data_IF_384206405345
#
_entry.id   IF_384206405345
#
_cell.length_a   1.000
_cell.length_b   1.000
_cell.length_c   1.000
_cell.angle_alpha   90.00
_cell.angle_beta   90.00
_cell.angle_gamma   90.00
#
_symmetry.space_group_name_H-M   'P 1'
#
loop_
_entity.id
_entity.type
_entity.pdbx_description
1 polymer ?
#
# COMPACT_ATOMS: atom_id res chain seq x y z
N UNK A 1 -21.15 17.14 -3.07
CA UNK A 1 -20.44 15.65 -3.95
C UNK A 1 -20.99 14.35 -3.15
N UNK A 2 -20.90 13.52 -3.82
CA UNK A 2 -22.64 12.11 -2.88
C UNK A 2 -21.04 11.35 -2.74
N UNK A 3 -21.56 10.45 -1.69
CA UNK A 3 -20.83 10.06 -0.65
C UNK A 3 -20.06 8.53 -1.87
N UNK A 4 -20.64 8.22 -3.01
CA UNK A 4 -20.38 7.65 -4.15
C UNK A 4 -19.33 8.60 -4.52
N UNK A 5 -19.38 9.62 -4.73
CA UNK A 5 -18.20 10.30 -5.36
C UNK A 5 -16.76 10.22 -4.27
N UNK A 6 -17.27 10.14 -2.96
CA UNK A 6 -16.09 9.80 -2.10
C UNK A 6 -15.59 8.08 -1.80
N UNK A 7 -16.37 7.65 -2.46
CA UNK A 7 -16.08 6.30 -2.30
C UNK A 7 -15.06 5.83 -3.63
N UNK A 8 -15.28 6.89 -4.58
CA UNK A 8 -14.75 6.85 -5.94
C UNK A 8 -14.00 7.20 -6.05
N UNK A 9 -13.28 8.73 -5.02
CA UNK A 9 -12.29 9.13 -4.19
C UNK A 9 -11.29 8.20 -3.64
N UNK A 10 -12.09 7.45 -2.61
CA UNK A 10 -11.37 7.18 -1.70
C UNK A 10 -10.56 5.21 -2.05
N UNK A 11 -11.19 4.74 -3.10
CA UNK A 11 -10.83 3.27 -3.37
C UNK A 11 -10.28 3.86 -5.18
N UNK A 12 -10.76 5.06 -6.00
CA UNK A 12 -9.67 5.43 -7.48
C UNK A 12 -8.25 5.68 -6.72
N UNK A 13 -8.68 6.89 -5.79
CA UNK A 13 -7.68 7.27 -5.25
C UNK A 13 -6.62 6.71 -4.36
N UNK A 14 -6.70 5.46 -4.06
CA UNK A 14 -5.79 4.02 -3.69
C UNK A 14 -4.47 4.26 -4.67
N UNK A 15 -4.44 4.73 -5.77
CA UNK A 15 -3.71 4.78 -6.89
C UNK A 15 -2.46 6.13 -6.57
N UNK A 16 -3.35 6.90 -5.92
CA UNK A 16 -2.55 8.39 -5.53
C UNK A 16 -2.25 8.76 -4.38
N UNK A 17 -2.91 7.74 -3.44
CA UNK A 17 -2.43 8.10 -1.57
C UNK A 17 -1.07 7.48 -1.16
N UNK A 18 -0.32 6.80 -1.86
CA UNK A 18 1.10 6.19 -1.78
C UNK A 18 2.30 7.56 -1.94
N UNK A 19 1.92 8.44 -2.81
CA UNK A 19 2.55 9.48 -3.14
C UNK A 19 2.17 10.79 -1.99
N UNK A 20 1.24 11.34 -1.43
CA UNK A 20 0.87 11.84 -0.41
C UNK A 20 1.53 12.37 0.86
N UNK A 21 2.35 10.55 1.32
CA UNK A 21 2.90 10.45 2.47
C UNK A 21 4.41 10.76 2.29
N UNK A 22 5.05 10.50 0.94
CA UNK A 22 6.17 11.40 0.38
C UNK A 22 6.47 12.68 0.17
N UNK A 23 5.53 13.71 -0.36
CA UNK A 23 5.70 14.73 -0.66
C UNK A 23 5.04 15.63 0.15
N UNK A 24 5.59 15.47 1.62
CA UNK A 24 4.55 16.60 2.86
C UNK A 24 6.13 16.85 3.39
N UNK A 25 7.03 17.71 2.68
CA UNK A 25 7.78 18.67 3.10
C UNK A 25 7.87 20.17 2.47
N UNK A 26 7.75 20.95 3.00
CA UNK A 26 7.44 22.33 2.43
C UNK A 26 8.90 23.00 2.11
N UNK A 27 8.81 23.46 0.64
CA UNK A 27 10.20 23.99 0.34
C UNK A 27 10.83 24.91 0.90
N UNK A 28 11.95 24.22 1.26
CA UNK A 28 12.56 25.65 2.20
C UNK A 28 13.96 25.84 1.17
N UNK A 29 13.98 27.28 0.87
CA UNK A 29 15.20 27.16 -0.06
C UNK A 29 16.31 26.99 0.25
N UNK A 30 17.28 26.07 -0.24
CA UNK A 30 18.72 26.28 -0.12
C UNK A 30 19.20 25.69 -1.28
N UNK A 31 20.41 26.31 -1.57
CA UNK A 31 21.17 26.74 -3.04
C UNK A 31 21.85 25.18 -2.85
N UNK A 32 21.73 24.35 -4.26
CA UNK A 32 22.53 23.65 -4.40
C UNK A 32 23.84 23.70 -4.20
N UNK A 33 24.82 22.86 -3.29
CA UNK A 33 26.30 22.46 -4.39
C UNK A 33 26.47 21.98 -5.41
N UNK A 34 27.49 22.41 -6.05
CA UNK A 34 27.74 21.63 -7.51
C UNK A 34 28.34 20.01 -7.60
N UNK A 35 27.49 19.86 -8.47
CA UNK A 35 27.25 18.46 -8.79
C UNK A 35 28.60 17.81 -9.03
N UNK A 36 28.96 17.10 -8.42
CA UNK A 36 30.10 15.91 -8.59
C UNK A 36 29.97 14.91 -9.54
N UNK A 37 30.49 15.19 -10.53
CA UNK A 37 30.33 14.04 -11.84
C UNK A 37 31.11 13.03 -11.51
N UNK A 38 30.62 11.73 -10.84
CA UNK A 38 31.32 10.64 -10.76
C UNK A 38 31.15 9.45 -12.20
N UNK A 39 32.00 9.58 -12.79
CA UNK A 39 32.59 9.08 -14.23
C UNK A 39 32.43 7.61 -13.83
N UNK A 40 31.45 6.85 -14.19
CA UNK A 40 31.13 5.19 -13.87
C UNK A 40 32.77 5.06 -15.09
N UNK A 41 33.95 4.62 -15.07
CA UNK A 41 34.73 4.51 -16.04
C UNK A 41 34.26 2.56 -16.14
N UNK A 42 34.37 2.14 -17.24
CA UNK A 42 34.15 0.87 -17.89
C UNK A 42 35.27 -0.09 -17.42
N UNK A 43 35.49 -0.56 -16.26
CA UNK A 43 36.92 -1.16 -15.89
C UNK A 43 36.42 -2.58 -16.74
N UNK A 44 37.39 -3.11 -17.54
CA UNK A 44 37.86 -4.36 -18.44
C UNK A 44 38.47 -5.38 -16.88
N UNK A 45 37.91 -6.50 -17.22
CA UNK A 45 37.63 -7.07 -16.45
C UNK A 45 39.25 -8.32 -16.97
N UNK A 46 39.89 -8.17 -16.21
CA UNK A 46 41.21 -8.96 -16.02
C UNK A 46 41.08 -10.04 -14.93
N UNK A 47 40.96 -11.71 -15.76
CA UNK A 47 40.77 -12.42 -14.61
C UNK A 47 41.74 -12.95 -13.89
N UNK A 48 42.05 -11.77 -12.51
CA UNK A 48 43.25 -12.24 -11.23
C UNK A 48 42.21 -12.95 -10.42
N UNK A 49 43.33 -14.16 -10.28
CA UNK A 49 42.95 -15.18 -9.52
C UNK A 49 42.55 -14.72 -8.16
N UNK A 50 41.33 -15.24 -7.58
CA UNK A 50 40.83 -14.44 -6.49
C UNK A 50 41.04 -15.02 -5.47
N UNK A 51 42.28 -15.05 -4.84
CA UNK A 51 42.57 -15.64 -3.29
C UNK A 51 41.32 -14.97 -2.04
N UNK A 52 40.46 -15.86 -1.89
CA UNK A 52 39.11 -15.54 -1.00
C UNK A 52 39.68 -14.77 0.30
N UNK A 53 40.36 -13.23 0.49
CA UNK A 53 40.07 -12.60 1.41
C UNK A 53 38.73 -12.35 1.69
N UNK A 54 38.25 -13.03 2.84
CA UNK A 54 36.85 -12.99 3.45
C UNK A 54 36.78 -11.48 4.09
N UNK A 55 36.26 -10.79 3.08
CA UNK A 55 35.92 -8.87 2.96
C UNK A 55 35.12 -9.34 4.64
N UNK A 56 36.46 -8.64 5.81
CA UNK A 56 35.23 -8.54 7.20
C UNK A 56 34.22 -7.44 6.86
N UNK A 57 32.66 -8.39 7.08
CA UNK A 57 31.93 -6.99 6.76
C UNK A 57 32.16 -6.98 8.62
N UNK A 58 31.80 -5.71 8.81
CA UNK A 58 31.22 -4.50 9.94
C UNK A 58 29.83 -4.76 10.09
N UNK A 59 29.53 -5.58 10.99
CA UNK A 59 28.10 -5.60 11.37
C UNK A 59 27.96 -4.47 12.73
N UNK A 60 29.45 -4.28 13.29
CA UNK A 60 28.72 -3.91 14.68
C UNK A 60 28.88 -5.22 15.64
N UNK A 61 27.46 -4.99 16.26
CA UNK A 61 26.50 -5.60 16.98
C UNK A 61 25.76 -6.35 16.61
N UNK A 62 24.98 -6.33 14.96
CA UNK A 62 23.76 -7.21 14.73
C UNK A 62 23.89 -8.19 14.65
N UNK A 63 23.08 -8.90 15.37
CA UNK A 63 23.05 -10.34 14.90
C UNK A 63 22.32 -10.89 13.82
N UNK A 64 22.85 -11.20 12.74
CA UNK A 64 22.21 -11.67 11.13
C UNK A 64 20.81 -12.42 11.29
N UNK A 65 21.02 -13.31 12.85
CA UNK A 65 19.19 -13.64 12.75
C UNK A 65 18.52 -12.93 13.45
N UNK A 66 18.88 -11.50 13.49
CA UNK A 66 17.84 -10.64 13.89
C UNK A 66 17.05 -9.44 13.41
N UNK A 67 16.53 -10.33 11.96
CA UNK A 67 16.21 -9.64 11.22
C UNK A 67 15.35 -8.02 11.40
N UNK A 68 14.52 -8.66 12.17
CA UNK A 68 13.78 -7.86 12.91
C UNK A 68 14.25 -6.61 13.50
N UNK A 69 15.32 -6.71 14.42
CA UNK A 69 15.56 -5.78 14.95
C UNK A 69 16.56 -4.82 14.02
N UNK A 70 17.29 -5.27 13.25
CA UNK A 70 18.41 -4.72 12.28
C UNK A 70 17.12 -3.61 11.18
N UNK A 71 16.00 -4.54 10.98
CA UNK A 71 15.32 -3.66 9.94
C UNK A 71 14.52 -2.68 10.94
N UNK A 72 13.83 -2.51 12.07
CA UNK A 72 13.53 -1.86 13.13
C UNK A 72 15.01 -0.32 13.24
N UNK A 73 16.40 -0.82 13.23
CA UNK A 73 17.19 0.26 13.26
C UNK A 73 17.18 0.71 11.78
N UNK A 74 16.80 -0.08 10.63
CA UNK A 74 16.98 0.98 9.60
C UNK A 74 15.66 1.64 9.46
N UNK A 75 14.25 1.76 9.68
CA UNK A 75 13.35 2.23 9.72
C UNK A 75 13.66 4.05 10.99
N UNK A 76 14.34 3.68 11.95
CA UNK A 76 14.77 4.47 13.03
C UNK A 76 15.61 5.38 12.62
N UNK A 77 16.82 4.63 11.68
CA UNK A 77 18.22 5.89 11.61
C UNK A 77 17.39 6.34 10.46
N UNK A 78 16.69 5.97 9.47
CA UNK A 78 16.37 6.59 8.23
C UNK A 78 15.25 7.65 7.99
N UNK A 79 14.00 6.59 8.94
CA UNK A 79 12.73 8.01 8.80
C UNK A 79 12.90 9.09 9.69
N UNK A 80 11.88 10.03 9.29
CA UNK A 80 11.93 11.61 10.01
C UNK A 80 10.32 11.54 10.56
N UNK A 81 10.67 11.88 12.00
CA UNK A 81 9.17 12.35 12.64
C UNK A 81 8.39 11.15 13.37
N UNK A 82 7.09 11.04 12.95
CA UNK A 82 6.48 10.31 13.85
C UNK A 82 6.69 8.05 13.16
N UNK A 83 7.39 8.46 11.80
CA UNK A 83 7.63 7.14 11.75
C UNK A 83 9.06 6.46 12.36
N UNK A 84 8.97 6.75 13.16
CA UNK A 84 10.60 6.39 14.39
C UNK A 84 11.81 7.19 14.52
N UNK A 85 11.96 7.49 13.99
CA UNK A 85 13.32 8.56 13.43
C UNK A 85 13.26 9.78 14.60
N UNK A 86 13.24 9.65 15.65
CA UNK A 86 13.64 11.14 16.60
C UNK A 86 14.99 10.77 16.99
N UNK A 87 15.76 12.24 17.20
CA UNK A 87 17.15 11.90 17.65
C UNK A 87 17.37 11.06 18.93
N UNK A 88 16.55 11.05 19.73
CA UNK A 88 16.49 10.12 20.89
C UNK A 88 16.54 8.71 20.20
N UNK A 89 15.47 8.54 19.41
CA UNK A 89 15.78 6.88 19.41
C UNK A 89 16.91 6.34 18.33
N UNK A 90 17.45 7.05 17.51
CA UNK A 90 18.72 7.53 16.78
C UNK A 90 19.94 6.95 17.68
N UNK A 91 20.01 8.03 18.82
CA UNK A 91 20.97 7.68 19.92
C UNK A 91 20.73 6.27 20.90
N UNK A 92 19.68 6.06 20.99
CA UNK A 92 19.56 4.58 21.52
C UNK A 92 19.97 3.88 20.48
N UNK A 93 19.25 3.47 19.25
CA UNK A 93 20.40 2.25 18.22
C UNK A 93 21.70 2.40 18.12
N UNK A 94 22.42 3.52 17.95
CA UNK A 94 23.69 3.73 18.17
C UNK A 94 24.41 2.86 19.15
N UNK A 95 23.95 3.89 20.47
CA UNK A 95 24.34 2.81 22.00
C UNK A 95 24.91 1.59 21.99
N UNK A 96 23.34 0.94 21.96
CA UNK A 96 22.98 -0.42 21.51
C UNK A 96 24.12 -1.21 20.62
N UNK A 97 24.02 -0.71 19.26
CA UNK A 97 24.88 -1.66 18.59
C UNK A 97 26.29 -0.80 18.38
N UNK A 98 26.29 -0.20 19.28
CA UNK A 98 28.20 0.02 19.08
C UNK A 98 28.03 0.92 18.03
N UNK A 99 27.60 1.80 16.99
CA UNK A 99 27.45 2.31 15.60
C UNK A 99 28.02 3.99 16.38
N UNK A 100 28.99 4.75 16.03
CA UNK A 100 30.09 5.77 15.96
C UNK A 100 29.57 6.69 15.36
N UNK A 101 28.99 6.66 14.56
CA UNK A 101 28.46 8.38 13.88
C UNK A 101 27.31 7.45 12.26
N UNK A 102 27.00 8.75 11.90
CA UNK A 102 26.06 8.37 10.40
C UNK A 102 26.80 7.82 9.09
N UNK A 103 28.47 7.87 9.62
CA UNK A 103 29.18 7.30 8.08
C UNK A 103 29.01 5.83 8.69
N UNK A 104 29.52 5.89 9.66
CA UNK A 104 29.58 4.29 10.37
C UNK A 104 28.70 3.08 10.31
N UNK A 105 27.25 3.90 10.66
CA UNK A 105 25.90 3.52 9.81
C UNK A 105 25.70 2.93 8.78
N UNK A 106 26.02 3.67 7.73
CA UNK A 106 26.16 3.55 6.13
C UNK A 106 26.80 2.05 6.15
N UNK A 107 28.25 1.95 6.62
CA UNK A 107 29.36 1.10 6.31
C UNK A 107 28.79 -0.51 7.23
N UNK A 108 28.07 -0.13 8.32
CA UNK A 108 27.04 -1.67 8.99
C UNK A 108 25.80 -1.80 8.40
N UNK A 109 25.40 -0.72 8.22
CA UNK A 109 23.52 -1.58 7.06
C UNK A 109 24.38 -1.88 6.18
N UNK A 110 25.06 -1.45 4.94
CA UNK A 110 25.69 -2.37 3.70
C UNK A 110 25.93 -3.52 4.14
N UNK A 111 27.20 -3.99 4.76
CA UNK A 111 27.44 -5.28 5.42
C UNK A 111 26.27 -5.70 5.95
N UNK A 112 25.52 -5.60 6.87
CA UNK A 112 24.59 -6.85 7.04
C UNK A 112 23.58 -6.52 6.26
N UNK A 113 23.06 -5.79 5.16
CA UNK A 113 22.35 -6.26 4.17
C UNK A 113 22.82 -6.90 2.92
N UNK A 114 24.52 -7.01 2.98
CA UNK A 114 25.15 -8.25 2.17
C UNK A 114 25.59 -9.14 3.09
N UNK A 115 25.45 -9.77 4.16
CA UNK A 115 24.90 -10.84 4.83
C UNK A 115 24.19 -11.53 4.55
N UNK A 116 22.68 -10.85 4.92
CA UNK A 116 21.61 -10.94 4.64
C UNK A 116 21.17 -11.56 3.18
N UNK A 117 21.94 -11.00 2.34
CA UNK A 117 21.59 -11.31 0.73
C UNK A 117 22.21 -12.67 0.82
N UNK A 118 23.55 -12.68 1.32
CA UNK A 118 24.19 -14.22 1.09
C UNK A 118 23.12 -15.03 1.70
N UNK A 119 22.49 -14.90 2.96
CA UNK A 119 21.29 -16.07 3.73
C UNK A 119 20.28 -16.26 2.68
N UNK A 120 19.27 -15.09 2.62
CA UNK A 120 18.43 -15.11 1.60
C UNK A 120 18.25 -15.62 -0.04
N UNK A 121 20.14 -15.24 -0.52
CA UNK A 121 19.99 -15.71 -1.76
C UNK A 121 20.55 -14.71 -3.10
N UNK A 122 19.84 -13.64 -2.52
CA UNK A 122 19.75 -12.46 -3.22
C UNK A 122 18.72 -11.25 -2.43
N UNK A 123 19.70 -9.72 -2.91
CA UNK A 123 19.69 -8.67 -2.42
C UNK A 123 17.40 -8.17 -2.62
N UNK A 124 17.57 -8.79 -3.28
CA UNK A 124 15.62 -8.64 -3.32
C UNK A 124 14.92 -9.18 -2.80
N UNK A 125 15.22 -10.35 -1.98
CA UNK A 125 14.90 -10.87 -1.32
C UNK A 125 14.65 -9.99 0.35
N UNK A 126 15.98 -9.54 0.52
CA UNK A 126 15.83 -8.71 1.36
C UNK A 126 15.12 -7.69 1.65
N UNK A 127 14.97 -7.24 0.85
CA UNK A 127 14.33 -5.79 0.23
C UNK A 127 13.04 -5.73 0.67
N UNK A 128 12.41 -7.41 0.45
CA UNK A 128 11.10 -7.74 -0.02
C UNK A 128 10.76 -8.13 1.66
N UNK A 129 11.60 -8.68 2.30
CA UNK A 129 11.49 -9.12 3.61
C UNK A 129 11.27 -7.62 4.63
N UNK A 130 12.68 -6.66 4.58
CA UNK A 130 12.36 -5.44 5.13
C UNK A 130 10.82 -4.36 4.75
N UNK A 131 10.32 -4.43 3.69
CA UNK A 131 9.10 -4.33 3.14
C UNK A 131 8.07 -4.69 3.99
N UNK A 132 8.16 -5.92 3.64
CA UNK A 132 7.02 -6.69 4.87
C UNK A 132 7.15 -6.27 6.26
N UNK A 133 7.99 -6.32 6.66
CA UNK A 133 8.60 -5.81 8.09
C UNK A 133 8.09 -4.24 8.49
N UNK A 134 8.50 -3.29 7.77
CA UNK A 134 7.69 -1.78 7.52
C UNK A 134 6.29 -1.80 7.81
N UNK A 135 5.57 -2.55 6.56
CA UNK A 135 4.07 -2.77 6.90
C UNK A 135 3.10 -3.55 7.60
N UNK A 136 4.06 -4.66 8.28
CA UNK A 136 3.88 -4.95 9.81
C UNK A 136 3.44 -3.57 10.73
N UNK A 137 4.83 -3.12 10.85
CA UNK A 137 4.81 -1.84 11.66
C UNK A 137 3.55 -0.66 11.86
N UNK A 138 3.32 0.01 10.31
CA UNK A 138 2.23 -0.08 9.89
C UNK A 138 1.14 -0.14 10.38
N UNK A 139 0.42 -1.58 10.35
CA UNK A 139 -0.47 -2.35 10.80
C UNK A 139 -0.74 -2.11 11.60
N UNK A 140 0.38 -2.39 12.93
CA UNK A 140 0.59 -2.56 14.42
C UNK A 140 -0.22 -1.08 14.47
N UNK A 141 0.55 0.31 13.83
CA UNK A 141 -0.03 1.59 14.43
C UNK A 141 -1.33 1.62 14.00
N UNK A 142 -2.04 1.70 12.81
CA UNK A 142 -3.36 1.37 12.07
C UNK A 142 -4.32 0.65 13.26
N UNK A 143 -3.80 -0.36 14.16
CA UNK A 143 -4.25 -1.20 14.83
C UNK A 143 -4.78 -0.36 16.16
N UNK A 144 -3.75 0.27 16.29
CA UNK A 144 -3.25 1.71 17.88
C UNK A 144 -4.41 2.42 17.51
N UNK A 145 -4.57 2.98 16.19
CA UNK A 145 -5.40 4.06 15.93
C UNK A 145 -6.94 3.94 15.86
N UNK A 146 -7.33 2.72 15.78
CA UNK A 146 -8.62 1.96 15.45
C UNK A 146 -8.86 1.46 16.75
N UNK A 147 -8.05 0.77 17.62
CA UNK A 147 -7.88 1.02 19.41
C UNK A 147 -8.43 2.42 19.86
N UNK A 148 -7.92 3.27 20.02
CA UNK A 148 -7.86 4.75 20.28
C UNK A 148 -9.27 5.08 19.63
N UNK A 149 -9.52 5.01 18.47
CA UNK A 149 -11.10 5.25 17.93
C UNK A 149 -11.82 4.76 19.10
N UNK A 150 -11.81 3.39 18.96
CA UNK A 150 -12.93 2.80 19.72
C UNK A 150 -13.18 2.68 21.22
N UNK A 151 -11.77 3.52 21.86
CA UNK A 151 -11.82 4.04 23.87
C UNK A 151 -12.33 5.10 23.62
N UNK A 152 -12.19 5.98 22.26
CA UNK A 152 -12.92 7.61 21.97
C UNK A 152 -14.77 7.45 22.26
N UNK A 153 -15.03 6.20 21.76
CA UNK A 153 -16.13 6.29 21.28
C UNK A 153 -17.05 6.18 19.85
N UNK A 154 -15.64 6.88 19.18
CA UNK A 154 -16.04 6.73 17.47
C UNK A 154 -16.21 5.92 16.58
N UNK A 155 -16.39 4.80 17.38
CA UNK A 155 -16.82 3.54 16.78
C UNK A 155 -18.01 3.01 17.51
N UNK A 156 -18.56 3.80 18.07
CA UNK A 156 -20.05 3.39 18.90
C UNK A 156 -20.64 3.38 17.58
N UNK A 157 -21.87 2.17 17.38
CA UNK A 157 -23.06 2.63 16.77
C UNK A 157 -23.76 3.48 16.96
N UNK A 158 -23.87 4.06 15.70
CA UNK A 158 -25.02 5.51 15.90
C UNK A 158 -26.33 5.05 15.43
N UNK A 159 -27.23 5.36 16.26
CA UNK A 159 -28.94 5.25 16.50
C UNK A 159 -28.73 3.37 16.14
N UNK A 160 -27.36 2.73 16.72
CA UNK A 160 -27.53 1.28 17.22
C UNK A 160 -27.38 0.56 15.95
N UNK A 161 -26.70 1.45 14.82
CA UNK A 161 -25.91 0.78 13.33
C UNK A 161 -24.86 0.96 14.00
N UNK A 162 -24.20 -0.22 13.46
CA UNK A 162 -22.60 -0.29 13.51
C UNK A 162 -22.19 0.27 12.22
N UNK A 163 -20.67 0.65 12.25
CA UNK A 163 -19.82 0.69 11.04
C UNK A 163 -20.04 -0.39 9.99
N UNK A 164 -19.47 -1.53 10.47
CA UNK A 164 -19.74 -3.05 9.82
C UNK A 164 -21.11 -3.03 9.26
N UNK A 165 -22.57 -2.77 9.94
CA UNK A 165 -23.79 -2.62 9.24
C UNK A 165 -24.05 -1.44 8.76
N UNK A 166 -23.87 -0.60 8.17
CA UNK A 166 -23.62 0.49 7.38
C UNK A 166 -22.80 0.15 6.34
N UNK A 167 -21.53 -0.16 6.23
CA UNK A 167 -21.01 -0.44 4.88
C UNK A 167 -21.51 -1.73 4.00
N UNK A 168 -21.94 -2.41 4.72
CA UNK A 168 -22.69 -4.13 4.17
C UNK A 168 -23.96 -3.33 3.41
N UNK A 169 -24.23 -2.63 3.90
CA UNK A 169 -25.94 -2.36 3.28
C UNK A 169 -25.68 -1.10 1.94
N UNK A 170 -24.29 -0.22 2.16
CA UNK A 170 -23.55 0.08 1.11
C UNK A 170 -22.99 -0.46 -0.13
N UNK A 171 -22.73 -1.69 0.40
CA UNK A 171 -22.01 -2.74 -0.48
C UNK A 171 -23.20 -3.18 -1.31
N UNK A 172 -24.38 -3.98 -0.65
CA UNK A 172 -25.59 -4.30 -1.37
C UNK A 172 -25.95 -3.59 -2.17
N UNK A 173 -26.60 -2.08 -1.68
CA UNK A 173 -26.49 -0.93 -3.26
C UNK A 173 -25.72 -0.61 -4.06
N UNK A 174 -24.38 -1.09 -3.99
CA UNK A 174 -23.62 -0.84 -5.46
C UNK A 174 -23.71 -2.19 -6.25
N UNK A 175 -24.22 -3.29 -5.65
CA UNK A 175 -24.54 -4.52 -6.04
C UNK A 175 -25.97 -4.13 -6.72
N UNK A 176 -26.52 -2.99 -6.53
CA UNK A 176 -28.05 -3.00 -7.39
C UNK A 176 -29.48 -3.23 -6.68
N UNK A 177 -28.83 -3.50 -4.83
CA UNK A 177 -30.40 -4.13 -4.33
C UNK A 177 -30.77 -2.42 -3.93
N UNK A 178 -32.21 -3.21 -3.88
CA UNK A 178 -33.12 -1.72 -3.35
C UNK A 178 -33.00 -1.14 -1.78
N UNK A 179 -32.43 -0.14 -1.45
CA UNK A 179 -32.25 0.53 0.33
C UNK A 179 -33.57 0.39 0.95
N UNK A 180 -34.65 0.69 0.46
CA UNK A 180 -35.80 0.25 1.26
C UNK A 180 -35.96 -0.96 1.50
N UNK A 181 -35.94 -2.09 1.05
CA UNK A 181 -36.01 -3.38 0.99
C UNK A 181 -35.18 -4.01 1.86
N UNK A 182 -34.08 -3.23 1.95
CA UNK A 182 -32.76 -3.72 3.03
C UNK A 182 -32.90 -3.09 4.32
N UNK A 183 -33.28 -1.85 4.57
CA UNK A 183 -33.89 -0.82 5.98
C UNK A 183 -34.91 -1.96 6.33
N UNK A 184 -36.06 -2.19 5.19
CA UNK A 184 -37.09 -2.89 5.85
C UNK A 184 -36.82 -4.40 6.70
N UNK A 185 -35.82 -4.99 5.57
CA UNK A 185 -35.18 -5.88 6.22
C UNK A 185 -34.38 -6.19 7.43
N UNK A 186 -33.92 -5.06 7.87
CA UNK A 186 -32.66 -5.02 9.04
C UNK A 186 -33.98 -4.08 9.93
N UNK A 187 -35.06 -4.17 9.88
CA UNK A 187 -35.82 -3.06 10.82
C UNK A 187 -35.87 -1.87 11.30
N UNK A 188 -34.73 -1.19 10.06
CA UNK A 188 -34.57 0.47 10.16
C UNK A 188 -35.43 1.01 9.48
N UNK A 189 -35.52 2.27 9.99
CA UNK A 189 -36.55 2.85 9.37
C UNK A 189 -35.85 4.39 8.35
N UNK A 190 -36.17 4.79 7.22
CA UNK A 190 -35.27 6.16 6.40
C UNK A 190 -34.80 6.70 7.29
N UNK A 191 -35.31 7.45 8.34
CA UNK A 191 -35.14 8.48 9.07
C UNK A 191 -33.83 8.35 10.00
N UNK A 192 -34.26 7.36 10.50
CA UNK A 192 -32.87 6.27 11.58
C UNK A 192 -31.68 6.13 10.05
N UNK A 193 -31.55 5.68 9.46
CA UNK A 193 -30.73 5.37 8.51
C UNK A 193 -30.10 6.83 8.19
N UNK A 194 -31.05 7.51 7.66
CA UNK A 194 -30.02 9.10 7.26
C UNK A 194 -29.28 10.02 8.61
N UNK A 195 -30.00 9.75 9.30
CA UNK A 195 -28.83 9.94 10.53
C UNK A 195 -27.71 9.67 10.61
N UNK A 196 -27.99 8.26 10.84
CA UNK A 196 -27.00 7.26 10.91
C UNK A 196 -25.57 7.70 10.27
N UNK A 197 -25.80 7.21 8.73
CA UNK A 197 -24.95 7.97 7.54
C UNK A 197 -24.62 9.36 8.35
N UNK A 198 -25.29 10.21 8.16
CA UNK A 198 -24.85 11.50 8.11
C UNK A 198 -23.60 11.87 9.07
N UNK A 199 -23.87 11.10 10.34
CA UNK A 199 -22.86 11.14 11.15
C UNK A 199 -21.76 10.25 11.38
N UNK A 200 -21.96 9.03 10.45
CA UNK A 200 -20.67 8.02 9.80
C UNK A 200 -20.25 8.92 9.02
N UNK A 201 -20.78 9.14 7.64
CA UNK A 201 -19.95 10.74 7.08
C UNK A 201 -19.38 11.62 7.81
N UNK A 202 -19.90 12.20 8.70
CA UNK A 202 -19.02 13.25 9.57
C UNK A 202 -18.02 12.86 10.93
N UNK A 203 -18.05 11.74 10.88
CA UNK A 203 -17.02 10.80 11.90
C UNK A 203 -15.56 10.65 10.81
N UNK A 204 -16.13 9.92 9.36
CA UNK A 204 -14.92 9.33 8.31
C UNK A 204 -14.29 10.92 8.00
N UNK A 205 -14.96 12.44 7.72
CA UNK A 205 -14.47 13.34 7.64
C UNK A 205 -13.66 13.92 8.52
N UNK A 206 -13.38 13.57 9.54
CA UNK A 206 -12.31 14.06 11.00
C UNK A 206 -11.85 13.20 11.39
N UNK A 207 -11.93 12.10 11.12
CA UNK A 207 -10.90 10.80 11.04
C UNK A 207 -9.64 10.97 10.40
N UNK A 208 -8.28 11.64 11.13
CA UNK A 208 -7.13 11.95 9.97
C UNK A 208 -6.10 10.99 10.95
N UNK A 209 -6.63 9.59 11.14
CA UNK A 209 -5.60 8.55 11.32
C UNK A 209 -6.37 7.17 10.22
N UNK A 210 -7.90 7.39 9.21
CA UNK A 210 -8.03 6.79 8.37
C UNK A 210 -8.67 5.49 9.10
N UNK A 211 -8.50 5.10 10.51
CA UNK A 211 -9.23 4.17 11.25
C UNK A 211 -10.61 3.98 11.26
N UNK A 212 -11.62 4.78 11.10
CA UNK A 212 -12.81 4.71 11.00
C UNK A 212 -12.83 3.94 9.22
N UNK A 213 -11.96 4.96 8.37
CA UNK A 213 -12.13 4.62 6.80
C UNK A 213 -12.20 3.05 6.18
N UNK A 214 -10.64 2.92 7.18
CA UNK A 214 -9.97 1.15 6.97
C UNK A 214 -11.05 -0.12 7.52
N UNK A 215 -11.86 0.60 8.57
CA UNK A 215 -13.01 -1.12 8.78
C UNK A 215 -13.94 -0.62 8.38
N UNK A 216 -14.72 0.56 7.79
CA UNK A 216 -15.84 0.60 6.28
C UNK A 216 -15.04 -0.39 5.40
N UNK A 217 -14.19 0.19 4.75
CA UNK A 217 -13.27 -0.61 3.21
C UNK A 217 -13.41 -2.27 3.58
N UNK A 218 -12.52 -2.56 4.97
CA UNK A 218 -12.47 -3.97 5.26
C UNK A 218 -14.06 -4.77 5.41
N UNK A 219 -15.12 -3.80 6.00
CA UNK A 219 -16.31 -4.62 6.11
C UNK A 219 -17.25 -4.20 5.28
N UNK A 220 -16.92 -3.23 3.62
CA UNK A 220 -17.93 -3.12 2.97
C UNK A 220 -17.06 -4.46 1.48
N UNK A 221 -16.11 -4.46 1.94
CA UNK A 221 -15.30 -5.94 0.99
C UNK A 221 -15.62 -7.15 1.26
N UNK A 222 -16.11 -7.38 3.05
CA UNK A 222 -16.29 -9.11 3.38
C UNK A 222 -17.60 -8.78 3.08
N UNK A 223 -18.51 -7.91 3.02
CA UNK A 223 -19.84 -7.81 2.47
C UNK A 223 -20.81 -7.87 1.19
N UNK A 224 -19.15 -8.22 0.14
CA UNK A 224 -19.38 -8.64 -1.28
C UNK A 224 -19.65 -9.48 -1.51
N UNK A 225 -20.49 -9.56 -2.32
CA UNK A 225 -20.76 -11.40 -3.17
C UNK A 225 -20.17 -11.11 -4.86
N UNK A 226 -19.53 -10.47 -5.12
CA UNK A 226 -19.02 -10.39 -6.58
C UNK A 226 -18.00 -11.51 -6.65
N UNK A 227 -17.57 -11.51 -7.97
CA UNK A 227 -17.17 -12.31 -8.70
C UNK A 227 -15.56 -12.92 -7.68
N UNK A 228 -14.86 -11.82 -7.22
CA UNK A 228 -13.94 -11.91 -6.75
C UNK A 228 -13.64 -11.47 -5.17
N UNK A 229 -15.01 -11.59 -4.46
CA UNK A 229 -15.40 -11.71 -3.37
C UNK A 229 -14.73 -12.11 -2.06
N UNK A 230 -14.52 -13.56 -2.70
CA UNK A 230 -13.38 -14.63 -1.60
C UNK A 230 -11.78 -14.27 -2.11
N UNK A 231 -11.20 -13.60 -2.84
CA UNK A 231 -9.86 -12.87 -3.54
C UNK A 231 -9.95 -11.35 -2.25
N UNK A 232 -11.11 -10.40 -2.16
CA UNK A 232 -11.11 -9.65 -1.56
C UNK A 232 -11.03 -9.84 0.09
N UNK A 233 -11.34 -10.53 0.36
CA UNK A 233 -11.26 -11.33 1.87
C UNK A 233 -10.41 -11.75 1.98
N UNK A 234 -9.95 -12.64 1.43
CA UNK A 234 -8.30 -13.33 1.54
C UNK A 234 -7.28 -12.14 1.54
N UNK A 235 -7.18 -11.04 0.40
CA UNK A 235 -6.41 -10.27 1.17
C UNK A 235 -6.18 -9.13 2.35
N UNK A 236 -8.02 -8.72 2.65
CA UNK A 236 -8.22 -8.27 4.16
C UNK A 236 -7.58 -9.67 5.17
N UNK A 237 -7.72 -10.62 5.13
CA UNK A 237 -7.36 -11.35 6.01
C UNK A 237 -5.42 -11.74 6.41
N UNK A 238 -5.12 -11.74 5.25
CA UNK A 238 -3.46 -12.06 4.87
C UNK A 238 -2.90 -10.55 5.34
N UNK A 239 -3.61 -9.02 5.02
CA UNK A 239 -3.21 -7.85 5.66
C UNK A 239 -3.35 -7.83 6.85
N UNK A 240 -4.16 -8.18 7.63
CA UNK A 240 -4.44 -8.37 8.75
C UNK A 240 -3.66 -9.24 9.67
N UNK A 241 -3.19 -10.25 9.31
CA UNK A 241 -2.51 -11.22 10.00
C UNK A 241 -0.99 -11.19 9.79
N UNK A 242 -0.32 -9.59 8.61
CA UNK A 242 0.75 -9.56 8.20
C UNK A 242 1.65 -10.59 7.52
N UNK A 243 0.64 -11.52 6.67
CA UNK A 243 0.79 -12.59 6.04
C UNK A 243 0.88 -13.09 4.47
N UNK A 244 1.62 -13.41 4.08
CA UNK A 244 1.39 -14.08 2.86
C UNK A 244 0.18 -14.24 2.24
N UNK A 245 -0.59 -13.64 0.40
CA UNK A 245 -1.91 -14.56 0.34
C UNK A 245 -1.23 -16.08 0.20
N UNK A 246 -2.75 -16.86 0.59
CA UNK A 246 -2.67 -18.02 0.20
C UNK A 246 -3.33 -18.43 -0.80
N UNK A 247 -3.90 -17.49 -1.38
CA UNK A 247 -5.32 -17.62 -3.10
C UNK A 247 -3.52 -17.03 -3.95
N UNK A 248 -3.56 -17.93 -5.26
CA UNK A 248 -2.89 -17.19 -6.75
C UNK A 248 -3.78 -15.79 -6.74
N UNK A 249 -3.45 -14.78 -8.10
CA UNK A 249 -3.78 -13.57 -8.29
C UNK A 249 -5.04 -14.49 -9.30
N UNK A 250 -6.11 -14.22 -9.80
CA UNK A 250 -7.68 -14.20 -10.15
C UNK A 250 -7.31 -14.40 -11.57
N UNK A 251 -6.87 -13.13 -12.09
CA UNK A 251 -5.98 -12.28 -13.27
C UNK A 251 -4.51 -12.72 -13.45
N UNK A 252 -4.31 -12.61 -14.61
CA UNK A 252 -2.86 -12.09 -15.14
C UNK A 252 -2.47 -10.74 -14.55
N UNK A 253 -1.51 -10.57 -14.49
CA UNK A 253 -0.80 -8.89 -14.08
C UNK A 253 -1.09 -8.34 -15.68
N UNK A 254 -1.32 -9.07 -16.68
CA UNK A 254 -1.25 -8.01 -18.25
C UNK A 254 -2.93 -8.17 -17.82
N UNK A 255 -3.81 -8.41 -17.41
CA UNK A 255 -5.28 -8.54 -17.32
C UNK A 255 -5.63 -7.44 -16.65
N UNK A 256 -4.98 -7.35 -15.28
CA UNK A 256 -4.64 -6.39 -14.39
C UNK A 256 -4.12 -4.73 -15.05
N UNK A 257 -3.21 -5.07 -15.75
CA UNK A 257 -3.40 -3.78 -16.11
C UNK A 257 -3.87 -3.28 -16.99
N UNK A 258 -4.17 -4.48 -18.23
CA UNK A 258 -5.05 -3.51 -19.25
C UNK A 258 -6.30 -3.47 -18.30
N UNK A 259 -6.75 -3.27 -17.57
CA UNK A 259 -7.84 -2.84 -16.91
C UNK A 259 -8.32 -1.79 -16.54
N UNK A 260 -7.08 -1.42 -15.66
CA UNK A 260 -6.23 -0.11 -15.36
C UNK A 260 -6.55 1.38 -16.33
N UNK A 261 -5.35 0.69 -17.36
CA UNK A 261 -5.42 1.48 -18.58
C UNK A 261 -6.75 1.72 -18.79
N UNK A 262 -7.57 0.67 -19.32
CA UNK A 262 -8.75 1.13 -19.94
C UNK A 262 -9.60 1.75 -19.31
N UNK A 263 -9.63 2.12 -17.78
CA UNK A 263 -10.57 3.27 -17.29
C UNK A 263 -9.93 4.50 -17.40
N UNK A 264 -8.62 4.66 -17.31
CA UNK A 264 -7.75 5.47 -17.63
C UNK A 264 -7.68 6.28 -18.68
N UNK A 265 -7.81 5.65 -19.53
CA UNK A 265 -8.10 5.76 -21.19
C UNK A 265 -9.44 6.95 -21.05
N UNK A 266 -10.21 5.58 -20.86
CA UNK A 266 -11.91 6.01 -20.81
C UNK A 266 -12.05 7.13 -20.31
N UNK A 267 -11.41 7.45 -18.95
CA UNK A 267 -11.63 8.91 -18.29
C UNK A 267 -11.32 10.11 -18.84
N UNK A 268 -10.12 9.94 -19.88
CA UNK A 268 -9.69 11.16 -20.28
C UNK A 268 -9.87 11.25 -21.49
N UNK A 269 -10.85 10.38 -22.71
CA UNK A 269 -11.84 10.74 -23.49
C UNK A 269 -13.50 11.19 -22.77
N UNK A 270 -13.54 11.20 -21.53
CA UNK A 270 -14.65 11.92 -20.93
C UNK A 270 -16.00 10.71 -20.63
N UNK A 271 -15.36 9.02 -20.82
CA UNK A 271 -16.21 8.49 -20.57
C UNK A 271 -16.60 7.78 -19.53
N UNK A 272 -17.48 7.52 -19.00
CA UNK A 272 -17.70 6.77 -17.39
C UNK A 272 -16.84 5.57 -17.07
N UNK A 273 -16.20 5.62 -16.49
CA UNK A 273 -15.05 4.30 -16.09
C UNK A 273 -16.00 3.43 -15.55
N UNK A 274 -16.95 3.52 -14.96
CA UNK A 274 -18.28 2.73 -14.54
C UNK A 274 -18.37 1.84 -15.64
N UNK A 275 -18.68 2.59 -16.83
CA UNK A 275 -19.51 1.94 -18.03
C UNK A 275 -18.02 1.17 -18.93
N UNK A 276 -16.97 1.72 -18.88
CA UNK A 276 -15.75 1.04 -19.05
C UNK A 276 -15.54 -0.33 -18.63
N UNK A 277 -15.44 -0.05 -17.07
CA UNK A 277 -15.54 -2.10 -16.00
C UNK A 277 -16.40 -2.85 -16.94
N UNK A 278 -18.14 -2.00 -17.05
CA UNK A 278 -18.88 -2.80 -17.21
C UNK A 278 -18.98 -3.54 -18.95
N UNK A 279 -18.11 -2.97 -19.88
CA UNK A 279 -17.96 -3.10 -20.84
C UNK A 279 -16.73 -4.50 -21.12
N UNK A 280 -15.87 -4.53 -19.74
CA UNK A 280 -14.75 -5.57 -19.83
C UNK A 280 -15.14 -6.47 -18.51
N UNK A 281 -16.85 -6.77 -18.53
CA UNK A 281 -17.42 -7.67 -17.70
C UNK A 281 -16.80 -7.63 -16.09
N UNK A 282 -16.83 -6.39 -15.81
CA UNK A 282 -17.33 -5.81 -14.46
C UNK A 282 -17.74 -5.05 -13.81
N UNK A 283 -18.12 -5.38 -12.50
CA UNK A 283 -19.00 -4.76 -11.69
C UNK A 283 -17.93 -3.74 -10.91
N UNK A 284 -18.11 -2.40 -10.71
CA UNK A 284 -17.41 -1.24 -9.67
C UNK A 284 -17.20 -2.25 -8.61
N UNK A 285 -17.88 -3.31 -8.05
CA UNK A 285 -17.44 -4.23 -6.88
C UNK A 285 -16.71 -5.11 -7.05
N UNK A 286 -16.58 -6.13 -8.24
CA UNK A 286 -16.00 -6.90 -8.90
C UNK A 286 -14.07 -6.26 -9.11
N UNK A 287 -14.35 -5.16 -9.10
CA UNK A 287 -13.30 -4.07 -9.76
C UNK A 287 -12.65 -4.05 -8.34
N UNK A 288 -13.15 -2.81 -7.13
CA UNK A 288 -12.66 -2.86 -5.93
C UNK A 288 -12.25 -4.37 -4.85
N UNK A 289 -12.78 -5.36 -5.36
CA UNK A 289 -12.31 -6.66 -4.72
C UNK A 289 -11.26 -7.36 -5.38
N UNK A 290 -11.12 -7.05 -6.95
CA UNK A 290 -9.97 -7.37 -7.57
C UNK A 290 -8.66 -6.50 -7.03
N UNK A 291 -8.78 -5.48 -6.84
CA UNK A 291 -8.08 -4.14 -6.67
C UNK A 291 -7.44 -4.36 -5.39
N UNK A 292 -8.33 -5.06 -4.35
CA UNK A 292 -7.57 -5.31 -3.31
C UNK A 292 -6.97 -6.31 -3.06
N UNK A 293 -7.36 -7.21 -3.36
CA UNK A 293 -6.49 -8.66 -3.61
C UNK A 293 -4.70 -7.85 -4.79
N UNK A 294 -5.06 -7.91 -5.88
CA UNK A 294 -3.91 -7.61 -6.75
C UNK A 294 -3.20 -6.50 -5.88
N UNK A 295 -3.40 -5.32 -5.36
CA UNK A 295 -2.67 -4.21 -4.80
C UNK A 295 -1.78 -4.90 -3.65
N UNK A 296 -2.41 -6.10 -3.13
CA UNK A 296 -1.84 -6.45 -1.71
C UNK A 296 -0.61 -7.57 -2.33
N UNK A 297 -1.20 -8.49 -3.69
CA UNK A 297 -0.34 -9.25 -4.03
C UNK A 297 1.38 -8.42 -4.17
N UNK A 298 0.52 -6.95 -5.43
CA UNK A 298 1.60 -6.35 -5.72
C UNK A 298 2.60 -5.92 -4.61
N UNK A 299 2.18 -5.17 -3.29
CA UNK A 299 3.06 -5.58 -2.71
C UNK A 299 4.19 -6.37 -1.67
N UNK A 300 3.71 -7.38 -1.12
CA UNK A 300 4.19 -8.94 -1.04
C UNK A 300 5.24 -8.95 -2.32
N UNK A 301 5.49 -9.05 -3.23
CA UNK A 301 6.04 -9.38 -4.46
C UNK A 301 6.88 -8.13 -5.09
N UNK A 302 6.79 -6.84 -4.76
CA UNK A 302 7.24 -6.01 -5.58
C UNK A 302 8.79 -6.08 -5.28
N UNK A 303 9.24 -6.08 -4.77
CA UNK A 303 10.89 -6.55 -4.06
C UNK A 303 11.33 -7.58 -4.84
N UNK A 304 11.03 -8.65 -5.47
CA UNK A 304 10.93 -10.04 -5.77
C UNK A 304 10.88 -9.60 -7.56
N UNK A 305 9.78 -8.79 -7.59
CA UNK A 305 9.36 -8.87 -9.34
C UNK A 305 9.26 -7.26 -10.18
N UNK A 306 9.76 -6.61 -9.27
CA UNK A 306 9.90 -5.10 -9.83
C UNK A 306 9.98 -5.37 -11.32
N UNK A 307 11.08 -5.71 -11.60
CA UNK A 307 11.28 -5.56 -13.42
C UNK A 307 10.04 -6.20 -13.91
N UNK A 308 9.79 -7.49 -13.66
CA UNK A 308 8.66 -7.89 -14.47
C UNK A 308 7.28 -7.13 -14.32
N UNK A 309 6.97 -6.37 -12.92
CA UNK A 309 6.04 -5.53 -13.42
C UNK A 309 6.23 -4.28 -13.94
N UNK A 310 7.49 -3.75 -14.15
CA UNK A 310 8.01 -2.14 -14.79
C UNK A 310 7.95 -2.46 -16.09
N UNK A 311 8.53 -3.91 -16.67
CA UNK A 311 8.40 -4.00 -18.28
C UNK A 311 7.28 -4.31 -18.82
N UNK A 312 6.31 -4.91 -17.50
CA UNK A 312 4.81 -5.49 -18.44
C UNK A 312 4.19 -3.90 -18.18
N UNK A 313 4.46 -3.18 -17.26
CA UNK A 313 3.87 -2.27 -16.98
C UNK A 313 3.93 -0.85 -18.89
N UNK A 314 5.20 -0.63 -19.01
CA UNK A 314 5.54 -0.23 -20.37
C UNK A 314 4.83 -1.03 -21.35
N UNK A 315 4.88 -2.14 -21.75
CA UNK A 315 4.09 -2.69 -22.65
C UNK A 315 2.84 -2.06 -22.68
N UNK A 316 2.11 -2.61 -21.69
CA UNK A 316 0.67 -1.74 -21.77
C UNK A 316 0.27 -0.94 -21.79
N UNK A 317 1.54 0.26 -21.45
CA UNK A 317 1.45 1.40 -22.09
C UNK A 317 1.27 1.65 -23.00
N UNK A 318 2.03 1.17 -23.81
CA UNK A 318 2.84 1.42 -25.59
C UNK A 318 1.49 0.45 -25.91
N UNK A 319 0.61 -0.43 -25.87
CA UNK A 319 -0.29 -0.95 -26.38
C UNK A 319 -1.94 -0.24 -26.13
N UNK A 320 -1.82 0.63 -25.11
CA UNK A 320 -3.25 1.44 -25.34
C UNK A 320 -3.15 2.82 -25.54
N UNK A 321 -1.42 3.23 -25.88
CA UNK A 321 -1.28 4.77 -26.46
C UNK A 321 -1.40 4.29 -28.28
N UNK A 322 -1.32 3.30 -28.52
CA UNK A 322 -1.15 2.69 -29.84
C UNK A 322 -3.42 2.46 -30.35
N UNK A 323 -3.66 1.91 -28.86
CA UNK A 323 -5.29 1.90 -29.00
C UNK A 323 -5.86 3.06 -29.18
N UNK A 324 -5.24 4.40 -28.76
CA UNK A 324 -6.26 5.53 -28.01
C UNK A 324 -5.25 6.70 -28.70
N UNK A 325 -5.16 6.59 -30.05
CA UNK A 325 -4.00 7.53 -30.74
C UNK A 325 -4.13 8.75 -30.34
N UNK A 326 -3.66 10.26 -29.82
CA UNK A 326 -3.53 11.16 -29.24
C UNK A 326 -4.15 11.59 -27.93
N UNK A 327 -4.98 10.20 -27.04
CA UNK A 327 -4.92 10.16 -25.53
C UNK A 327 -3.76 10.46 -25.17
N UNK A 328 -3.80 11.02 -23.93
CA UNK A 328 -2.80 10.71 -22.71
C UNK A 328 -2.98 10.46 -21.56
N UNK A 329 -3.07 9.12 -20.74
CA UNK A 329 -3.19 8.88 -19.68
C UNK A 329 -2.58 8.55 -18.78
N UNK A 330 -1.96 8.79 -17.62
CA UNK A 330 -1.18 8.55 -16.94
C UNK A 330 -2.03 7.36 -15.73
N UNK A 331 -1.17 6.52 -15.85
CA UNK A 331 -1.48 5.52 -14.84
C UNK A 331 -0.11 5.44 -13.95
N UNK A 332 -0.51 5.99 -13.01
CA UNK A 332 0.98 6.46 -12.09
C UNK A 332 0.67 5.46 -10.92
N UNK A 333 1.77 4.68 -11.57
CA UNK A 333 1.86 3.15 -10.93
C UNK A 333 3.15 3.39 -10.49
N UNK A 334 3.99 4.11 -9.15
CA UNK A 334 5.00 3.97 -8.58
C UNK A 334 5.49 2.35 -8.15
N UNK A 335 6.00 1.64 -8.49
CA UNK A 335 6.77 0.61 -7.82
C UNK A 335 7.87 0.62 -6.84
#
# INVERSE_FOLDING_TARGET
MGFLDVIKGLFGGAVNQVQQQVDGATPGSHAQPPAHAHAHAHVEHEDEDDADEQQAFDTARFDPNDEDGFFNAVLHMESEGEGGGTDASRAEIMAKYGIRDRSHWQTVKDSVYSVLARKHGSMDHVMQQETNFRMGQMQRRMQGATAKAAASGELNPVEGITLEAWAAINAAIVQGANLEDLLKGSGIDQARWDRAKGEWEARMARDTTFAIAQIYGNAFQNASKGKYAEFAREANAARAANRELSMQPPVTLEQYYDILFEQAYASKQGKDAAQALKDMGLSVVDWCDLSSFMGYHFYRTAGLKNREYSDLLAKTQAKFEAKYPGVKADVDISF
#
